data_IF_463599162137
#
_entry.id   IF_463599162137
#
_cell.length_a   1.000
_cell.length_b   1.000
_cell.length_c   1.000
_cell.angle_alpha   90.00
_cell.angle_beta   90.00
_cell.angle_gamma   90.00
#
_symmetry.space_group_name_H-M   'P 1'
#
loop_
_entity.id
_entity.type
_entity.pdbx_description
1 polymer ?
#
# COMPACT_ATOMS: atom_id res chain seq x y z
N UNK A 1 44.95 -47.87 6.88
CA UNK A 1 44.10 -46.50 7.13
C UNK A 1 43.65 -45.88 5.33
N UNK A 2 43.28 -45.98 4.99
CA UNK A 2 42.02 -44.33 5.53
C UNK A 2 40.83 -45.03 5.62
N UNK A 3 39.84 -44.98 6.42
CA UNK A 3 38.35 -44.96 6.17
C UNK A 3 38.36 -43.22 5.80
N UNK A 4 37.59 -43.64 4.53
CA UNK A 4 36.20 -42.10 4.16
C UNK A 4 35.13 -42.10 5.09
N UNK A 5 35.23 -41.01 5.71
CA UNK A 5 34.13 -40.96 6.50
C UNK A 5 33.55 -39.72 5.34
N UNK A 6 31.95 -40.06 4.53
CA UNK A 6 31.40 -39.40 4.15
C UNK A 6 30.66 -38.67 4.85
N UNK A 7 30.89 -37.87 5.24
CA UNK A 7 29.65 -37.07 5.89
C UNK A 7 28.83 -36.91 4.87
N UNK A 8 27.42 -37.20 4.97
CA UNK A 8 26.15 -36.61 4.55
C UNK A 8 26.09 -35.05 4.22
N UNK A 9 26.03 -34.42 3.94
CA UNK A 9 25.20 -33.38 3.90
C UNK A 9 24.48 -33.28 4.30
N UNK A 10 23.81 -32.63 5.32
CA UNK A 10 22.50 -32.22 6.27
C UNK A 10 21.93 -31.22 5.05
N UNK A 11 21.01 -31.45 4.32
CA UNK A 11 20.25 -30.56 4.17
C UNK A 11 19.62 -29.76 4.95
N UNK A 12 19.50 -28.27 5.26
CA UNK A 12 19.11 -27.80 6.24
C UNK A 12 17.85 -27.25 5.47
N UNK A 13 16.61 -27.75 6.19
CA UNK A 13 15.24 -27.20 5.25
C UNK A 13 15.26 -25.62 5.54
N UNK A 14 15.38 -25.04 4.07
CA UNK A 14 15.09 -23.90 4.48
C UNK A 14 13.97 -22.63 4.54
N UNK A 15 12.76 -24.13 5.07
CA UNK A 15 11.33 -23.21 4.85
C UNK A 15 11.02 -24.02 6.42
N UNK A 16 10.70 -22.64 6.94
CA UNK A 16 9.77 -22.99 8.19
C UNK A 16 8.35 -23.88 7.66
N UNK A 17 8.70 -24.78 8.28
CA UNK A 17 7.13 -25.98 7.77
C UNK A 17 6.26 -25.80 9.21
N UNK A 18 5.51 -25.77 8.90
CA UNK A 18 4.14 -25.74 10.25
C UNK A 18 3.61 -26.84 10.34
N UNK A 19 3.51 -27.52 11.91
CA UNK A 19 3.29 -28.76 12.54
C UNK A 19 2.12 -29.26 11.87
N UNK A 20 1.99 -30.19 11.84
CA UNK A 20 0.74 -31.07 11.38
C UNK A 20 -0.21 -30.54 12.80
N UNK A 21 -1.39 -30.26 12.54
CA UNK A 21 -2.95 -29.30 13.50
C UNK A 21 -2.29 -28.87 14.49
N UNK A 22 -1.25 -27.99 13.86
CA UNK A 22 -0.71 -26.54 14.44
C UNK A 22 -1.72 -25.29 14.23
N UNK A 23 -2.08 -24.53 15.20
CA UNK A 23 -2.75 -23.62 15.29
C UNK A 23 -2.95 -22.75 13.95
N UNK A 24 -3.76 -22.30 13.62
CA UNK A 24 -4.48 -21.22 12.42
C UNK A 24 -4.07 -20.03 12.45
N UNK A 25 -3.89 -19.44 11.94
CA UNK A 25 -4.03 -17.53 11.62
C UNK A 25 -5.04 -17.06 10.45
N UNK A 26 -6.02 -16.27 10.32
CA UNK A 26 -6.78 -15.94 9.54
C UNK A 26 -7.20 -14.73 10.04
N UNK A 27 -7.76 -13.42 8.87
CA UNK A 27 -8.19 -12.25 9.04
C UNK A 27 -9.29 -12.55 9.45
N UNK A 28 -10.50 -11.38 10.07
CA UNK A 28 -12.07 -10.88 10.36
C UNK A 28 -12.29 -10.88 9.42
N UNK A 29 -11.49 -10.04 8.45
CA UNK A 29 -11.62 -8.83 7.09
C UNK A 29 -10.85 -9.20 6.16
N UNK A 30 -11.15 -10.20 5.30
CA UNK A 30 -10.01 -10.53 4.66
C UNK A 30 -9.71 -11.84 4.17
N UNK A 31 -8.66 -11.89 3.54
CA UNK A 31 -8.31 -13.62 2.90
C UNK A 31 -6.42 -13.20 3.40
N UNK A 32 -6.17 -13.87 4.22
CA UNK A 32 -4.78 -13.42 5.12
C UNK A 32 -3.67 -13.99 3.58
N UNK A 33 -4.21 -15.14 2.72
CA UNK A 33 -3.10 -15.67 1.69
C UNK A 33 -3.12 -14.51 0.61
N UNK A 34 -3.82 -13.35 0.42
CA UNK A 34 -4.11 -11.94 -0.04
C UNK A 34 -3.04 -11.16 0.14
N UNK A 35 -2.65 -10.24 -0.66
CA UNK A 35 -1.77 -8.94 -0.03
C UNK A 35 -3.22 -7.82 0.07
N UNK A 36 -2.73 -7.06 1.71
CA UNK A 36 -3.63 -6.92 2.31
C UNK A 36 -3.74 -5.34 2.13
N UNK A 37 -4.40 -4.76 1.08
CA UNK A 37 -4.35 -3.40 1.15
C UNK A 37 -4.43 -2.40 1.67
N UNK A 38 -3.39 -1.42 2.14
CA UNK A 38 -3.74 -0.21 3.39
C UNK A 38 -3.46 1.10 1.81
N UNK A 39 -4.54 1.89 1.79
CA UNK A 39 -4.80 2.97 1.15
C UNK A 39 -5.59 4.15 1.85
N UNK A 40 -4.65 5.45 1.33
CA UNK A 40 -5.65 6.65 1.82
C UNK A 40 -7.00 6.68 2.10
N UNK A 41 -7.75 5.80 1.19
CA UNK A 41 -9.26 6.12 1.34
C UNK A 41 -9.70 5.41 2.34
N UNK A 42 -8.73 4.56 3.22
CA UNK A 42 -9.25 3.52 4.42
C UNK A 42 -8.92 4.74 5.95
N UNK A 43 -8.84 5.73 5.70
CA UNK A 43 -8.42 6.60 6.81
C UNK A 43 -9.68 7.96 6.63
N UNK A 44 -9.59 8.32 8.35
CA UNK A 44 -9.98 9.34 8.23
C UNK A 44 -9.21 10.37 9.48
N UNK A 45 -8.23 11.07 8.88
CA UNK A 45 -7.41 11.69 9.66
C UNK A 45 -7.84 12.81 10.50
N UNK A 46 -8.63 13.17 10.36
CA UNK A 46 -10.22 14.60 11.44
C UNK A 46 -10.20 14.10 12.56
N UNK A 47 -10.60 12.76 12.54
CA UNK A 47 -11.41 11.80 13.80
C UNK A 47 -9.99 10.63 14.51
N UNK A 48 -9.70 10.83 13.69
CA UNK A 48 -8.07 9.67 13.82
C UNK A 48 -8.94 8.18 13.86
N UNK A 49 -9.67 8.08 12.70
CA UNK A 49 -10.09 6.74 12.50
C UNK A 49 -9.75 5.79 11.16
N UNK A 50 -10.05 4.67 11.46
CA UNK A 50 -9.76 4.40 9.88
C UNK A 50 -10.96 2.73 9.66
N UNK A 51 -11.15 2.42 8.41
CA UNK A 51 -11.74 1.33 8.23
C UNK A 51 -11.58 0.80 7.03
N UNK A 52 -11.44 -0.69 6.74
CA UNK A 52 -11.39 -1.87 8.09
C UNK A 52 -10.31 -1.78 8.18
N UNK A 53 -10.17 -1.88 9.58
CA UNK A 53 -8.85 -2.58 10.63
C UNK A 53 -8.75 -3.43 10.25
N UNK A 54 -7.11 -4.17 10.48
CA UNK A 54 -6.58 -5.23 10.98
C UNK A 54 -6.98 -5.77 11.14
N UNK A 55 -7.73 -7.36 11.60
CA UNK A 55 -7.77 -8.26 12.74
C UNK A 55 -7.42 -9.66 12.51
N UNK A 56 -6.04 -10.32 13.22
CA UNK A 56 -5.92 -11.31 12.67
C UNK A 56 -6.51 -12.53 13.98
N UNK A 57 -6.80 -13.74 13.30
CA UNK A 57 -7.65 -14.24 14.28
C UNK A 57 -7.02 -15.53 14.88
N UNK A 58 -6.02 -15.82 15.68
CA UNK A 58 -5.06 -17.32 15.96
C UNK A 58 -5.86 -18.52 16.80
N UNK A 59 -6.29 -19.32 16.43
CA UNK A 59 -7.36 -20.53 16.48
C UNK A 59 -6.82 -21.66 16.72
N UNK A 60 -6.19 -22.45 17.89
CA UNK A 60 -5.24 -23.31 18.14
C UNK A 60 -6.18 -24.15 17.48
N UNK A 61 -5.79 -25.48 17.82
CA UNK A 61 -5.76 -26.62 17.03
C UNK A 61 -6.84 -27.15 18.06
N UNK A 62 -8.08 -28.20 17.71
CA UNK A 62 -8.52 -28.74 18.84
C UNK A 62 -8.40 -29.29 20.15
N UNK A 63 -8.98 -28.43 21.18
CA UNK A 63 -8.54 -28.86 22.34
C UNK A 63 -7.58 -28.15 23.31
N UNK A 64 -6.99 -27.70 22.73
CA UNK A 64 -6.24 -26.69 22.71
C UNK A 64 -5.97 -25.14 23.10
N UNK A 65 -5.30 -24.29 23.50
CA UNK A 65 -5.33 -22.71 23.63
C UNK A 65 -3.32 -22.15 22.92
N UNK A 66 -3.86 -21.04 22.99
CA UNK A 66 -2.83 -20.20 21.98
C UNK A 66 -1.90 -19.92 23.42
N UNK A 67 -0.20 -20.60 23.06
CA UNK A 67 0.88 -20.84 24.44
C UNK A 67 1.14 -19.12 24.44
N UNK A 68 1.70 -19.30 22.70
CA UNK A 68 2.77 -17.79 22.41
C UNK A 68 2.26 -17.12 21.06
N UNK A 69 2.33 -16.01 20.97
CA UNK A 69 2.29 -15.44 19.32
C UNK A 69 3.72 -14.58 19.68
N UNK A 70 4.40 -14.71 17.99
CA UNK A 70 5.41 -13.75 18.01
C UNK A 70 4.68 -13.70 15.97
N UNK A 71 4.84 -11.83 16.39
CA UNK A 71 5.11 -11.38 14.82
C UNK A 71 6.41 -11.10 14.01
N UNK A 72 7.44 -11.79 12.91
CA UNK A 72 8.27 -11.38 12.53
C UNK A 72 8.27 -10.27 11.24
N UNK A 73 8.66 -9.06 11.37
CA UNK A 73 8.30 -8.05 10.28
C UNK A 73 9.35 -8.01 9.66
N UNK A 74 8.84 -7.79 7.91
CA UNK A 74 10.17 -7.75 7.22
C UNK A 74 9.85 -6.62 6.37
N UNK A 75 10.40 -5.71 5.40
CA UNK A 75 9.61 -4.77 4.59
C UNK A 75 10.90 -4.40 3.35
N UNK A 76 10.36 -4.02 2.11
CA UNK A 76 11.11 -3.37 1.36
C UNK A 76 11.61 -1.68 1.51
N UNK A 77 10.26 -1.60 2.88
CA UNK A 77 11.13 0.21 3.23
C UNK A 77 11.71 -0.05 4.35
N UNK A 78 13.20 0.39 4.33
CA UNK A 78 13.91 0.55 4.99
C UNK A 78 14.00 2.05 6.36
N UNK A 79 12.80 2.54 6.22
CA UNK A 79 12.79 3.50 7.03
C UNK A 79 11.66 2.44 8.07
N UNK A 80 10.78 1.77 7.83
CA UNK A 80 9.87 0.77 8.46
C UNK A 80 10.90 -0.04 9.32
N UNK A 81 11.84 -0.32 8.84
CA UNK A 81 12.22 -1.44 9.67
C UNK A 81 13.64 -0.75 10.41
N UNK A 82 13.69 0.74 10.48
CA UNK A 82 14.17 1.09 11.35
C UNK A 82 13.65 1.72 12.86
N UNK A 83 12.85 2.11 12.42
CA UNK A 83 11.30 2.08 13.70
C UNK A 83 11.08 0.97 14.22
N UNK A 84 11.54 -0.05 13.79
CA UNK A 84 10.92 -1.21 14.55
C UNK A 84 12.39 -1.30 15.14
N UNK A 85 13.70 -1.18 14.65
CA UNK A 85 15.14 -0.95 15.57
C UNK A 85 14.83 -0.41 16.82
N UNK A 86 14.22 1.27 16.37
CA UNK A 86 14.21 2.24 16.93
C UNK A 86 13.44 2.19 18.19
N UNK A 87 12.47 1.09 18.11
CA UNK A 87 11.11 0.95 19.12
C UNK A 87 11.67 -0.23 20.03
N UNK A 88 13.15 -0.80 20.06
CA UNK A 88 13.44 -1.79 20.77
C UNK A 88 13.35 -3.39 20.13
N UNK A 89 12.73 -3.33 19.34
CA UNK A 89 12.66 -4.95 18.74
C UNK A 89 13.56 -5.46 17.78
N UNK A 90 13.93 -6.47 18.63
CA UNK A 90 15.39 -7.54 17.89
C UNK A 90 15.00 -8.05 16.67
N UNK A 91 15.86 -8.18 16.04
CA UNK A 91 15.24 -9.07 14.40
C UNK A 91 13.78 -8.85 14.20
N UNK A 92 13.15 -7.64 14.12
CA UNK A 92 12.24 -7.50 13.45
C UNK A 92 10.79 -7.90 14.45
N UNK A 93 11.10 -8.51 15.81
CA UNK A 93 10.32 -9.52 16.17
C UNK A 93 9.59 -8.32 17.39
N UNK A 94 8.27 -9.08 17.16
CA UNK A 94 7.06 -9.00 18.52
C UNK A 94 6.52 -10.06 18.78
N UNK A 95 6.82 -10.01 20.23
CA UNK A 95 6.16 -11.12 21.02
C UNK A 95 5.02 -10.22 21.77
N UNK A 96 3.61 -11.01 20.98
CA UNK A 96 2.22 -10.46 21.33
C UNK A 96 1.69 -10.91 22.59
N UNK A 97 2.34 -12.13 22.91
CA UNK A 97 1.83 -13.29 23.74
C UNK A 97 2.45 -14.05 24.12
N UNK A 98 2.38 -15.12 25.27
CA UNK A 98 1.85 -14.20 26.81
C UNK A 98 2.43 -13.11 27.23
N UNK A 99 1.60 -12.08 28.39
CA UNK A 99 2.23 -11.36 29.10
C UNK A 99 1.83 -9.98 28.78
N UNK A 100 2.15 -9.00 28.92
CA UNK A 100 2.46 -7.71 28.43
C UNK A 100 2.56 -7.41 27.07
N UNK A 101 1.60 -6.96 26.35
CA UNK A 101 2.20 -6.61 24.66
C UNK A 101 3.12 -5.31 24.63
N UNK A 102 4.24 -5.87 24.08
CA UNK A 102 5.30 -4.67 23.87
C UNK A 102 4.81 -3.56 22.45
N UNK A 103 3.70 -4.08 21.91
CA UNK A 103 3.21 -3.24 20.72
C UNK A 103 1.66 -2.33 21.43
N UNK A 104 1.33 -2.68 22.77
CA UNK A 104 0.42 -2.35 23.12
C UNK A 104 -0.32 -0.87 22.52
N UNK A 105 0.61 0.38 21.91
CA UNK A 105 0.25 1.43 21.42
C UNK A 105 -0.45 1.28 20.03
N UNK A 106 0.16 0.03 19.31
CA UNK A 106 -0.36 -0.19 18.22
C UNK A 106 -1.22 -1.41 17.79
N UNK A 107 -1.51 -2.66 18.13
CA UNK A 107 -2.87 -3.33 18.73
C UNK A 107 -2.86 -3.79 20.00
N UNK A 108 -4.35 -4.04 19.90
CA UNK A 108 -5.09 -4.71 21.31
C UNK A 108 -4.78 -6.25 20.56
N UNK A 109 -4.44 -7.24 21.96
CA UNK A 109 -4.29 -8.20 22.31
C UNK A 109 -5.58 -8.67 22.96
N UNK A 110 -6.60 -9.82 22.00
CA UNK A 110 -7.25 -10.55 23.37
C UNK A 110 -8.02 -11.91 23.18
N UNK A 111 -7.69 -12.76 24.22
CA UNK A 111 -8.11 -13.83 24.27
C UNK A 111 -10.48 -14.01 24.16
N UNK A 112 -10.25 -14.64 23.55
CA UNK A 112 -11.93 -14.73 23.00
C UNK A 112 -12.52 -16.21 22.89
N UNK A 113 -12.44 -17.00 23.90
CA UNK A 113 -12.97 -18.31 24.07
C UNK A 113 -11.15 -19.35 24.06
N UNK A 114 -11.15 -19.98 23.06
CA UNK A 114 -10.20 -20.81 22.62
C UNK A 114 -8.91 -20.28 21.80
N UNK A 115 -9.13 -19.09 21.13
CA UNK A 115 -8.88 -18.32 20.20
C UNK A 115 -8.01 -16.80 20.53
N UNK A 116 -7.39 -16.56 20.24
CA UNK A 116 -6.55 -14.88 20.15
C UNK A 116 -6.63 -14.34 18.88
N UNK A 117 -7.01 -13.06 19.57
CA UNK A 117 -7.14 -11.94 18.61
C UNK A 117 -6.61 -11.19 18.85
N UNK A 118 -5.95 -10.28 17.57
CA UNK A 118 -5.04 -9.45 17.42
C UNK A 118 -5.88 -8.12 16.60
N UNK A 119 -5.97 -7.19 17.28
CA UNK A 119 -6.96 -6.20 16.61
C UNK A 119 -6.07 -4.90 16.14
N UNK A 120 -5.16 -4.32 14.78
CA UNK A 120 -4.50 -3.34 14.91
C UNK A 120 -5.46 -2.26 15.01
N UNK A 121 -4.76 -1.24 15.82
CA UNK A 121 -5.67 0.00 16.09
C UNK A 121 -5.47 1.35 15.36
N UNK A 122 -5.58 1.91 15.36
CA UNK A 122 -5.56 3.46 14.14
C UNK A 122 -3.99 3.85 14.15
N UNK A 123 -3.46 3.91 15.35
CA UNK A 123 -1.70 3.78 15.29
C UNK A 123 -1.36 3.05 14.56
N UNK A 124 -1.56 1.74 14.55
CA UNK A 124 -0.74 0.75 13.89
C UNK A 124 -1.12 1.08 12.34
N UNK A 125 -2.14 0.94 11.97
CA UNK A 125 -2.94 1.17 10.96
C UNK A 125 -1.86 2.29 10.09
N UNK A 126 -1.73 3.49 11.05
CA UNK A 126 -1.33 4.98 10.61
C UNK A 126 0.33 4.56 10.55
N UNK A 127 1.08 3.75 11.49
CA UNK A 127 2.65 3.41 11.44
C UNK A 127 2.77 2.90 10.19
N UNK A 128 1.67 1.90 10.32
CA UNK A 128 2.13 0.84 8.44
C UNK A 128 1.82 1.89 7.36
N UNK A 129 0.77 2.50 6.95
CA UNK A 129 0.36 3.46 6.18
C UNK A 129 1.64 4.27 5.87
N UNK A 130 2.07 5.17 6.98
CA UNK A 130 3.34 6.31 7.10
C UNK A 130 4.53 5.39 6.56
N UNK A 131 4.88 4.41 6.23
CA UNK A 131 5.53 3.65 5.04
C UNK A 131 4.98 3.01 4.22
N UNK A 132 4.76 3.85 2.75
CA UNK A 132 4.90 3.26 1.69
C UNK A 132 5.55 2.23 1.30
N UNK A 133 4.85 1.09 0.68
CA UNK A 133 5.94 -0.40 0.47
C UNK A 133 4.91 -1.68 0.42
N UNK A 134 6.07 -2.67 0.07
CA UNK A 134 5.44 -3.86 0.51
C UNK A 134 5.95 -4.47 2.04
N UNK A 135 5.12 -4.61 3.02
CA UNK A 135 5.37 -4.97 3.68
C UNK A 135 4.83 -6.68 4.27
N UNK A 136 5.74 -7.38 5.12
CA UNK A 136 5.16 -8.49 5.63
C UNK A 136 5.23 -8.64 7.00
N UNK A 137 4.30 -9.76 7.92
CA UNK A 137 4.02 -9.69 8.84
C UNK A 137 3.79 -11.90 9.02
N UNK A 138 4.76 -11.88 9.22
CA UNK A 138 5.04 -13.25 9.77
C UNK A 138 4.55 -13.98 10.94
N UNK A 139 3.18 -14.30 10.99
CA UNK A 139 2.74 -14.70 12.79
C UNK A 139 3.28 -16.25 13.20
N UNK A 140 3.65 -16.34 14.02
CA UNK A 140 4.47 -17.51 14.76
C UNK A 140 3.62 -18.25 15.62
N UNK A 141 2.62 -18.89 15.96
CA UNK A 141 1.82 -19.08 16.88
C UNK A 141 1.79 -20.75 17.30
N UNK A 142 2.40 -20.93 19.02
CA UNK A 142 2.34 -22.23 19.44
C UNK A 142 1.30 -22.18 19.96
N UNK A 143 0.85 -23.51 20.32
CA UNK A 143 -0.65 -24.10 21.25
C UNK A 143 -0.14 -24.33 22.66
N UNK A 144 -0.53 -24.61 23.54
CA UNK A 144 -0.51 -25.24 24.41
C UNK A 144 0.08 -26.80 24.77
N UNK A 145 0.00 -27.25 23.84
CA UNK A 145 0.94 -28.60 22.97
C UNK A 145 1.95 -28.71 22.38
N UNK A 146 2.64 -27.58 22.26
CA UNK A 146 3.87 -27.15 21.55
C UNK A 146 3.87 -27.07 20.13
N UNK A 147 2.75 -27.44 19.88
CA UNK A 147 2.46 -27.64 18.24
C UNK A 147 2.53 -25.97 16.94
N UNK A 148 3.66 -25.78 16.57
CA UNK A 148 4.07 -24.26 15.69
C UNK A 148 3.04 -24.59 14.13
N UNK A 149 2.70 -23.06 14.14
CA UNK A 149 2.82 -22.74 12.94
C UNK A 149 3.30 -21.63 12.39
N UNK A 150 3.75 -21.36 11.18
CA UNK A 150 4.28 -20.14 10.48
C UNK A 150 2.79 -19.63 9.33
N UNK A 151 2.60 -18.71 9.70
CA UNK A 151 2.02 -17.87 8.31
C UNK A 151 1.97 -16.38 8.09
N UNK A 152 2.34 -16.03 7.24
CA UNK A 152 2.63 -14.97 6.55
C UNK A 152 1.63 -14.39 6.04
N UNK A 153 1.60 -12.77 5.94
CA UNK A 153 0.66 -12.10 5.57
C UNK A 153 1.46 -11.22 5.08
N UNK A 154 1.50 -10.16 3.84
CA UNK A 154 1.71 -9.68 2.87
C UNK A 154 0.53 -8.22 3.12
N UNK A 155 1.29 -7.22 3.33
CA UNK A 155 0.36 -5.69 3.50
C UNK A 155 1.31 -4.75 2.14
N UNK A 156 0.08 -4.02 1.78
CA UNK A 156 0.75 -3.45 0.47
C UNK A 156 0.40 -1.94 1.11
N UNK A 157 1.07 -0.95 0.76
CA UNK A 157 1.02 -0.02 1.42
C UNK A 157 0.89 1.29 0.09
N UNK A 158 -0.10 1.75 -0.81
CA UNK A 158 -0.02 2.48 -1.22
C UNK A 158 -0.78 3.87 -0.53
N UNK A 159 -0.01 5.03 -0.90
CA UNK A 159 -0.30 5.98 -0.82
C UNK A 159 -1.12 6.14 -1.83
N UNK A 160 -2.50 6.50 -1.90
CA UNK A 160 -3.07 6.97 -3.05
C UNK A 160 -2.64 8.32 -3.19
N UNK A 161 -1.37 7.96 -4.32
CA UNK A 161 -1.18 9.35 -5.12
C UNK A 161 -1.86 10.28 -5.34
N UNK A 162 -2.51 11.11 -4.75
CA UNK A 162 -3.42 12.41 -4.74
C UNK A 162 -3.07 12.99 -5.95
N UNK A 163 -3.19 12.47 -7.25
CA UNK A 163 -3.59 12.46 -8.56
C UNK A 163 -4.34 11.43 -9.05
N UNK A 164 -5.75 12.31 -9.54
CA UNK A 164 -6.57 11.55 -10.37
C UNK A 164 -5.31 12.15 -11.13
N UNK A 165 -5.00 11.49 -12.51
CA UNK A 165 -4.29 12.21 -13.72
C UNK A 165 -5.12 13.27 -13.77
N UNK A 166 -4.32 14.34 -13.25
CA UNK A 166 -4.94 15.73 -14.03
C UNK A 166 -5.29 15.93 -15.59
N UNK A 167 -6.16 17.18 -15.68
CA UNK A 167 -7.23 17.28 -17.28
C UNK A 167 -5.75 16.94 -18.21
N UNK A 168 -5.58 15.79 -18.76
CA UNK A 168 -4.56 15.62 -20.19
C UNK A 168 -5.03 16.20 -21.04
N UNK A 169 -4.24 16.58 -21.48
CA UNK A 169 -4.21 18.25 -22.76
C UNK A 169 -3.89 17.51 -23.96
N UNK A 170 -4.45 17.03 -25.24
CA UNK A 170 -4.07 16.66 -26.69
C UNK A 170 -4.74 17.13 -27.66
N UNK A 171 -3.70 17.66 -28.55
CA UNK A 171 -4.35 17.69 -30.29
C UNK A 171 -4.31 16.97 -31.09
N UNK A 172 -5.40 16.91 -31.61
CA UNK A 172 -6.12 16.19 -32.78
C UNK A 172 -6.29 17.07 -34.07
N UNK A 173 -6.10 16.24 -35.15
CA UNK A 173 -5.89 17.19 -36.53
C UNK A 173 -7.61 16.69 -37.40
N UNK A 174 -8.08 15.84 -36.44
CA UNK A 174 -9.77 15.51 -36.80
C UNK A 174 -10.59 15.76 -35.23
N UNK A 175 -12.29 15.68 -35.70
CA UNK A 175 -12.94 16.31 -34.67
C UNK A 175 -13.14 14.68 -33.66
N UNK A 176 -13.02 13.51 -34.15
CA UNK A 176 -13.06 12.44 -33.37
C UNK A 176 -11.44 11.94 -32.52
N UNK A 177 -10.49 13.11 -32.45
CA UNK A 177 -9.57 12.94 -31.77
C UNK A 177 -8.82 11.89 -31.44
N UNK A 178 -8.85 11.09 -32.73
CA UNK A 178 -7.80 9.89 -32.99
C UNK A 178 -6.55 10.07 -33.67
N UNK A 179 -6.68 11.30 -34.69
CA UNK A 179 -5.08 11.63 -35.16
C UNK A 179 -4.51 12.79 -34.05
N UNK A 180 -3.50 11.88 -33.68
CA UNK A 180 -2.89 12.94 -32.20
C UNK A 180 -1.59 13.46 -32.91
N UNK A 181 -1.52 14.90 -32.53
CA UNK A 181 -0.53 15.50 -33.06
C UNK A 181 0.48 16.16 -30.96
N UNK A 182 1.65 15.42 -31.70
CA UNK A 182 2.53 16.15 -30.46
C UNK A 182 2.57 17.59 -30.21
N UNK A 183 1.72 17.93 -28.83
CA UNK A 183 1.42 19.15 -28.76
C UNK A 183 2.37 20.27 -28.30
N UNK A 184 3.72 19.70 -27.46
CA UNK A 184 4.75 20.23 -26.71
C UNK A 184 5.81 20.53 -27.93
N UNK A 185 5.69 19.93 -29.39
CA UNK A 185 6.35 19.98 -30.58
C UNK A 185 5.94 21.52 -31.21
N UNK A 186 7.08 22.34 -31.70
CA UNK A 186 6.73 23.62 -32.47
C UNK A 186 6.11 23.12 -33.96
N UNK A 187 5.28 24.00 -33.69
CA UNK A 187 4.04 23.22 -35.78
C UNK A 187 4.34 24.92 -36.26
N UNK A 188 4.55 24.86 -37.57
CA UNK A 188 4.02 25.68 -38.62
C UNK A 188 3.09 25.70 -39.25
N UNK A 189 2.19 26.53 -39.25
CA UNK A 189 0.77 26.34 -40.21
C UNK A 189 1.60 27.02 -41.13
N UNK A 190 0.70 26.48 -42.20
CA UNK A 190 1.14 26.61 -43.76
C UNK A 190 -0.35 27.44 -44.85
N UNK A 191 -0.05 27.23 -45.56
CA UNK A 191 -1.16 28.09 -46.49
C UNK A 191 -2.44 27.44 -46.66
N UNK A 192 -2.23 26.18 -46.70
CA UNK A 192 -3.45 25.45 -46.73
C UNK A 192 -4.13 25.07 -45.38
N UNK A 193 -3.41 25.64 -44.59
CA UNK A 193 -4.06 25.54 -43.03
C UNK A 193 -3.81 24.42 -42.03
N UNK A 194 -3.97 23.99 -41.13
CA UNK A 194 -4.03 23.38 -39.75
C UNK A 194 -5.01 23.17 -39.30
N UNK A 195 -5.96 21.94 -39.18
CA UNK A 195 -6.74 21.57 -37.91
C UNK A 195 -6.63 21.91 -36.45
N UNK A 196 -6.97 22.40 -35.74
CA UNK A 196 -6.20 22.54 -34.22
C UNK A 196 -8.16 22.07 -33.31
N UNK A 197 -7.92 20.74 -33.02
CA UNK A 197 -8.73 20.33 -31.75
C UNK A 197 -8.15 19.83 -30.70
N UNK A 198 -8.32 21.06 -29.66
CA UNK A 198 -7.80 20.79 -28.25
C UNK A 198 -8.44 19.93 -27.66
N UNK A 199 -8.36 18.53 -27.24
CA UNK A 199 -9.14 18.31 -26.66
C UNK A 199 -8.64 17.97 -25.01
N UNK A 200 -9.55 17.87 -23.77
CA UNK A 200 -9.54 17.93 -22.88
C UNK A 200 -10.16 16.57 -21.83
N UNK A 201 -9.30 15.83 -21.39
CA UNK A 201 -9.67 14.72 -20.57
C UNK A 201 -9.42 14.55 -19.50
N UNK A 202 -10.60 14.65 -18.87
CA UNK A 202 -10.37 14.22 -16.86
C UNK A 202 -11.27 12.95 -16.23
N UNK A 203 -11.00 12.50 -15.51
CA UNK A 203 -11.63 11.45 -14.98
C UNK A 203 -12.85 12.26 -14.07
N UNK A 204 -12.34 13.15 -13.39
CA UNK A 204 -13.07 13.71 -12.23
C UNK A 204 -13.64 14.96 -12.61
N UNK A 205 -13.69 15.42 -13.95
CA UNK A 205 -14.55 16.59 -14.46
C UNK A 205 -13.61 17.72 -14.69
N UNK A 206 -13.72 19.19 -15.19
CA UNK A 206 -13.61 20.14 -15.87
C UNK A 206 -13.99 21.07 -14.79
N UNK A 207 -13.50 22.37 -14.19
CA UNK A 207 -13.48 23.07 -13.67
C UNK A 207 -13.29 24.48 -13.85
N UNK A 208 -12.15 24.56 -14.47
CA UNK A 208 -11.67 26.10 -15.48
C UNK A 208 -10.41 25.53 -16.03
N UNK A 209 -10.17 26.62 -17.08
CA UNK A 209 -9.29 26.50 -18.23
C UNK A 209 -8.67 27.68 -18.34
N UNK A 210 -7.34 27.85 -18.17
CA UNK A 210 -6.60 29.17 -18.50
C UNK A 210 -5.60 29.05 -19.93
N UNK A 211 -5.69 29.78 -20.34
CA UNK A 211 -4.73 29.79 -21.53
C UNK A 211 -3.99 31.31 -21.63
N UNK A 212 -2.80 31.04 -21.50
CA UNK A 212 -1.64 31.77 -21.90
C UNK A 212 -1.53 32.49 -23.15
N UNK A 213 -1.44 33.52 -23.86
CA UNK A 213 -1.18 33.21 -25.45
C UNK A 213 0.18 34.25 -25.12
N UNK A 214 1.49 34.26 -25.46
CA UNK A 214 2.84 34.71 -25.84
C UNK A 214 2.77 34.85 -27.27
N UNK A 215 2.26 36.43 -27.78
CA UNK A 215 2.47 36.84 -29.20
C UNK A 215 2.36 38.27 -29.26
N UNK A 216 3.61 38.48 -30.23
CA UNK A 216 3.54 40.12 -30.17
C UNK A 216 2.54 40.21 -31.26
N UNK A 217 1.79 39.42 -32.02
CA UNK A 217 0.65 39.68 -33.42
C UNK A 217 -0.33 39.42 -32.68
N UNK A 218 -1.17 38.83 -31.35
CA UNK A 218 -2.19 37.98 -30.75
C UNK A 218 -1.92 39.12 -29.74
N UNK A 219 -2.00 40.33 -29.92
CA UNK A 219 -2.62 41.78 -28.91
C UNK A 219 -3.68 41.25 -28.30
N UNK A 220 -3.61 41.96 -27.09
CA UNK A 220 -5.16 41.85 -26.02
C UNK A 220 -6.26 42.41 -26.92
N UNK A 221 -5.96 43.27 -27.67
CA UNK A 221 -6.79 44.12 -28.76
C UNK A 221 -7.84 43.00 -29.85
N UNK A 222 -6.65 42.88 -30.08
CA UNK A 222 -6.47 41.83 -30.81
C UNK A 222 -7.64 40.38 -30.63
N UNK A 223 -7.13 39.87 -29.95
CA UNK A 223 -8.11 38.84 -29.17
C UNK A 223 -9.66 39.43 -28.52
N UNK A 224 -9.63 40.63 -27.92
CA UNK A 224 -11.20 41.26 -27.50
C UNK A 224 -11.98 41.30 -29.02
N UNK A 225 -11.21 41.83 -30.28
CA UNK A 225 -11.96 42.01 -31.63
C UNK A 225 -12.37 40.63 -31.74
N UNK A 226 -11.96 39.66 -31.40
CA UNK A 226 -12.41 38.20 -32.10
C UNK A 226 -13.08 37.69 -31.22
N UNK A 227 -13.77 38.71 -30.25
CA UNK A 227 -14.68 37.93 -28.92
C UNK A 227 -14.02 37.17 -28.11
N UNK A 228 -12.62 37.18 -27.64
CA UNK A 228 -12.07 36.36 -26.75
C UNK A 228 -11.77 36.75 -25.31
N UNK A 229 -12.90 36.91 -24.81
CA UNK A 229 -12.60 37.85 -23.03
C UNK A 229 -11.80 37.37 -22.21
N UNK A 230 -10.76 38.16 -22.20
CA UNK A 230 -9.65 38.21 -21.27
C UNK A 230 -9.70 38.70 -20.02
N UNK A 231 -9.87 37.62 -18.72
CA UNK A 231 -9.56 38.19 -17.59
C UNK A 231 -8.43 38.70 -17.20
N UNK A 232 -8.54 39.87 -16.88
CA UNK A 232 -7.25 40.56 -16.20
C UNK A 232 -7.12 39.75 -14.63
N UNK A 233 -5.79 39.05 -15.20
CA UNK A 233 -4.75 38.44 -13.76
C UNK A 233 -4.09 39.99 -13.07
#
# INVERSE_FOLDING_TARGET
>A
MSSFYSYGEEEIPDEEISDENSPAVTLENGDIAQPYPITTSMFDFDVQSCSPMITAVVTPYQGSTVASLEVVFDSDNAQFLEALATAGYSNNTVALWPGENPAGDYCVVKQSGSDLLVKVNYNGMKGLYDHTGTHTAKFIAIDSEGRRSYTTMTIKVTHDSGTAEGPNIFWSTNPEGTDIVDIDSRHTLTEEGMNVFINLASESGITGLTVDIISDALTAEVLESLGIGLEAH
#
